data_IF_602522623623
#
_entry.id   IF_602522623623
#
_cell.length_a   1.000
_cell.length_b   1.000
_cell.length_c   1.000
_cell.angle_alpha   90.00
_cell.angle_beta   90.00
_cell.angle_gamma   90.00
#
_symmetry.space_group_name_H-M   'P 1'
#
loop_
_entity.id
_entity.type
_entity.pdbx_description
1 polymer ?
#
# COMPACT_ATOMS: atom_id res chain seq x y z
N UNK A 1 8.53 -0.21 13.86
CA UNK A 1 7.36 -0.84 13.50
C UNK A 1 7.06 -1.52 12.59
N UNK A 2 7.42 -1.61 11.31
CA UNK A 2 6.96 -2.17 10.44
C UNK A 2 7.69 -3.58 10.67
N UNK A 3 9.10 -3.66 11.05
CA UNK A 3 9.67 -4.71 11.11
C UNK A 3 9.39 -5.08 12.37
N UNK A 4 8.94 -4.50 13.25
CA UNK A 4 8.34 -5.08 14.94
C UNK A 4 6.68 -5.84 14.64
N UNK A 5 5.68 -5.33 13.93
CA UNK A 5 4.98 -5.99 13.32
C UNK A 5 4.83 -7.10 12.72
N UNK A 6 5.56 -7.41 11.62
CA UNK A 6 5.91 -8.62 11.12
C UNK A 6 6.68 -9.67 12.06
N UNK A 7 7.59 -9.42 13.23
CA UNK A 7 7.97 -10.41 13.93
C UNK A 7 6.63 -10.62 14.85
N UNK A 8 5.26 -9.80 15.28
CA UNK A 8 5.11 -10.14 15.77
C UNK A 8 3.42 -10.90 15.59
N UNK A 9 3.30 -10.46 14.47
CA UNK A 9 2.49 -11.40 13.17
C UNK A 9 3.23 -13.01 13.15
N UNK A 10 4.24 -13.06 13.14
CA UNK A 10 4.95 -14.30 12.83
C UNK A 10 5.35 -14.94 14.29
N UNK A 11 5.02 -14.12 15.56
CA UNK A 11 5.30 -14.76 16.75
C UNK A 11 3.63 -15.18 16.96
N UNK A 12 2.83 -14.58 16.48
CA UNK A 12 1.28 -14.82 16.85
C UNK A 12 0.72 -13.81 17.74
N UNK A 13 1.33 -12.78 17.99
CA UNK A 13 0.83 -11.43 19.54
C UNK A 13 -0.17 -10.90 18.35
N UNK A 14 0.25 -10.66 17.04
CA UNK A 14 -0.88 -9.87 15.81
C UNK A 14 -1.60 -11.29 14.96
N UNK A 15 -2.80 -10.94 15.25
CA UNK A 15 -3.57 -12.10 14.84
C UNK A 15 -4.06 -11.51 13.01
N UNK A 16 -4.25 -10.41 12.96
CA UNK A 16 -4.77 -10.13 11.84
C UNK A 16 -3.89 -8.43 11.01
N UNK A 17 -4.10 -8.34 10.34
CA UNK A 17 -3.30 -7.00 9.50
C UNK A 17 -4.09 -6.64 8.23
N UNK A 18 -4.10 -5.42 7.51
CA UNK A 18 -4.40 -4.76 6.42
C UNK A 18 -3.12 -4.42 5.87
N UNK A 19 -2.13 -4.57 5.56
CA UNK A 19 -0.87 -4.11 4.83
C UNK A 19 -1.65 -3.28 3.77
N UNK A 20 -0.71 -2.41 3.24
CA UNK A 20 -0.58 -2.53 1.51
C UNK A 20 -0.16 -3.17 0.59
N UNK A 21 -0.72 -3.63 -0.37
CA UNK A 21 -0.18 -5.06 -1.19
C UNK A 21 1.19 -4.52 -1.61
N UNK A 22 2.08 -3.17 -1.70
CA UNK A 22 3.10 -3.09 -2.02
C UNK A 22 3.96 -3.57 -1.25
N UNK A 23 3.55 -4.47 0.20
CA UNK A 23 4.88 -4.89 1.16
C UNK A 23 5.32 -6.12 0.78
N UNK A 24 4.45 -6.91 -0.37
CA UNK A 24 4.32 -8.13 -0.37
C UNK A 24 5.57 -8.36 -0.93
N UNK A 25 6.21 -7.53 -2.50
CA UNK A 25 6.68 -7.45 -2.96
C UNK A 25 8.11 -8.18 -2.19
N UNK A 26 8.95 -7.07 -1.50
CA UNK A 26 9.70 -7.54 -0.26
C UNK A 26 10.12 -8.98 0.64
N UNK A 27 8.59 -9.38 0.65
CA UNK A 27 8.28 -10.50 1.04
C UNK A 27 8.73 -11.93 0.50
N UNK A 28 8.71 -11.36 -1.01
CA UNK A 28 8.76 -12.38 -2.04
C UNK A 28 7.79 -12.57 -3.10
N UNK A 29 6.78 -12.20 -2.53
CA UNK A 29 5.42 -12.50 -3.55
C UNK A 29 5.24 -11.09 -4.84
N UNK A 30 6.11 -10.97 -5.71
CA UNK A 30 6.47 -9.80 -6.71
C UNK A 30 5.06 -9.62 -7.75
N UNK A 31 3.77 -10.55 -7.51
CA UNK A 31 2.60 -10.82 -7.91
C UNK A 31 2.32 -9.12 -7.98
N UNK A 32 2.24 -8.90 -6.51
CA UNK A 32 1.42 -7.97 -5.50
C UNK A 32 2.06 -7.08 -6.54
N UNK A 33 3.16 -6.61 -6.53
CA UNK A 33 2.96 -5.44 -7.38
C UNK A 33 3.00 -4.83 -8.65
N UNK A 34 2.44 -5.91 -9.52
CA UNK A 34 1.19 -5.77 -10.50
C UNK A 34 0.48 -4.90 -10.66
N UNK A 35 -0.51 -4.83 -9.49
CA UNK A 35 -1.19 -4.02 -9.36
C UNK A 35 -0.69 -2.67 -8.53
N UNK A 36 0.43 -2.47 -8.48
CA UNK A 36 1.07 -1.26 -8.63
C UNK A 36 1.63 -0.58 -9.99
N UNK A 37 1.37 -1.08 -11.08
CA UNK A 37 1.46 -0.68 -12.49
C UNK A 37 0.77 0.31 -12.93
N UNK A 38 0.87 1.57 -13.32
CA UNK A 38 0.53 2.48 -13.88
C UNK A 38 -0.60 2.52 -14.62
N UNK A 39 -1.85 2.78 -14.19
CA UNK A 39 -3.23 2.97 -15.38
C UNK A 39 -3.80 1.42 -15.70
N UNK A 40 -3.54 0.76 -15.10
CA UNK A 40 -3.63 -0.92 -15.29
C UNK A 40 -5.09 -1.25 -14.54
N UNK A 41 -5.66 -0.22 -13.34
CA UNK A 41 -6.77 -0.11 -12.98
C UNK A 41 -7.63 0.97 -13.55
N UNK A 42 -8.09 1.61 -14.09
CA UNK A 42 -8.36 3.34 -14.67
C UNK A 42 -9.42 3.65 -13.96
N UNK A 43 -10.25 2.54 -13.12
CA UNK A 43 -11.59 2.57 -12.14
C UNK A 43 -11.89 1.53 -11.10
N UNK A 44 -12.06 1.36 -9.94
CA UNK A 44 -12.52 0.75 -8.87
C UNK A 44 -13.17 -0.34 -9.24
N UNK A 45 -13.96 -0.14 -10.58
CA UNK A 45 -14.83 -1.73 -10.90
C UNK A 45 -13.68 -2.36 -11.80
N UNK A 46 -12.83 -1.88 -12.32
CA UNK A 46 -12.05 -2.76 -13.38
C UNK A 46 -10.82 -3.46 -12.22
N UNK A 47 -10.68 -2.26 -10.96
CA UNK A 47 -9.82 -2.66 -9.92
C UNK A 47 -10.70 -4.27 -9.39
N UNK A 48 -12.08 -4.00 -9.18
CA UNK A 48 -12.71 -4.83 -7.90
C UNK A 48 -12.92 -6.33 -9.13
N UNK A 49 -12.78 -5.85 -10.28
CA UNK A 49 -12.99 -7.09 -11.10
C UNK A 49 -11.70 -8.10 -10.75
N UNK A 50 -10.46 -7.23 -10.93
CA UNK A 50 -9.33 -8.37 -10.41
C UNK A 50 -8.85 -8.79 -8.88
N UNK A 51 -9.39 -8.04 -8.32
CA UNK A 51 -9.27 -8.07 -6.73
C UNK A 51 -10.53 -9.51 -6.21
N UNK A 52 -11.39 -9.59 -6.90
CA UNK A 52 -12.70 -10.59 -6.81
C UNK A 52 -12.08 -11.83 -7.55
N UNK A 53 -11.34 -11.26 -8.47
CA UNK A 53 -11.75 -12.40 -9.56
C UNK A 53 -10.22 -13.54 -8.82
N UNK A 54 -10.42 -14.90 -10.55
CA UNK A 54 -9.07 -15.86 -10.01
C UNK A 54 -7.88 -15.24 -9.78
N UNK A 55 -7.65 -13.97 -10.66
CA UNK A 55 -6.18 -13.75 -10.47
C UNK A 55 -6.07 -13.04 -8.96
N UNK A 56 -6.54 -12.05 -8.16
CA UNK A 56 -6.95 -11.64 -7.14
C UNK A 56 -7.16 -13.11 -5.77
N UNK A 57 -7.80 -13.97 -6.21
CA UNK A 57 -7.98 -15.08 -5.33
C UNK A 57 -6.52 -16.26 -5.49
N UNK A 58 -5.44 -16.29 -6.41
CA UNK A 58 -5.18 -16.92 -7.15
C UNK A 58 -3.65 -16.49 -6.01
N UNK A 59 -3.49 -14.68 -6.19
CA UNK A 59 -2.30 -14.49 -4.82
C UNK A 59 -3.15 -14.00 -3.41
N UNK A 60 -3.68 -14.17 -3.17
CA UNK A 60 -4.12 -14.30 -1.84
C UNK A 60 -3.61 -16.09 -1.22
N UNK A 61 -4.25 -17.04 -2.14
CA UNK A 61 -3.45 -18.26 -1.61
C UNK A 61 -2.49 -18.56 -1.60
N UNK A 62 -1.46 -17.78 -2.60
CA UNK A 62 0.04 -17.92 -2.33
C UNK A 62 0.26 -17.18 -1.17
N UNK A 63 0.42 -16.74 -0.21
CA UNK A 63 0.64 -16.48 0.97
C UNK A 63 0.40 -17.48 1.69
N UNK A 64 0.02 -17.97 1.65
CA UNK A 64 -0.18 -19.52 2.46
C UNK A 64 1.14 -20.08 2.48
N UNK A 65 1.87 -19.98 1.67
CA UNK A 65 3.40 -20.63 1.96
C UNK A 65 4.10 -19.83 2.58
N UNK A 66 4.03 -19.00 3.33
CA UNK A 66 4.57 -18.50 4.40
C UNK A 66 4.05 -18.02 5.08
N UNK A 67 2.61 -18.77 5.66
CA UNK A 67 2.14 -19.29 6.95
C UNK A 67 0.82 -17.78 6.95
N UNK A 68 0.53 -16.61 5.76
CA UNK A 68 -0.56 -16.15 6.08
C UNK A 68 -1.57 -16.23 5.03
N UNK A 69 -2.70 -16.46 6.23
CA UNK A 69 -4.21 -16.00 5.20
C UNK A 69 -4.81 -15.12 4.61
N UNK A 70 -4.37 -15.36 3.16
CA UNK A 70 -4.77 -13.91 2.56
C UNK A 70 -6.82 -14.02 2.49
N UNK A 71 -7.14 -13.14 2.93
CA UNK A 71 -8.82 -12.99 3.14
C UNK A 71 -9.47 -12.42 2.07
N UNK A 72 -9.31 -10.83 1.57
CA UNK A 72 -9.59 -9.85 0.86
C UNK A 72 -9.09 -9.37 0.17
N UNK A 73 -9.26 -8.31 -0.47
CA UNK A 73 -8.59 -7.04 -0.83
C UNK A 73 -9.08 -6.02 -0.55
N UNK A 74 -8.75 -4.94 -0.21
CA UNK A 74 -9.60 -3.88 0.04
C UNK A 74 -9.37 -2.54 -0.32
N UNK A 75 -9.62 -1.94 -1.73
CA UNK A 75 -9.40 -0.44 -2.21
C UNK A 75 -9.60 0.67 -0.84
N UNK A 76 -8.44 1.44 -1.25
CA UNK A 76 -8.06 2.57 -0.67
C UNK A 76 -8.32 4.12 -1.52
N UNK A 77 -8.22 3.55 -2.62
CA UNK A 77 -8.53 4.35 -3.94
C UNK A 77 -7.27 4.83 -5.14
N UNK A 78 -7.11 5.85 -5.66
CA UNK A 78 -6.15 6.34 -5.94
C UNK A 78 -5.19 7.08 -5.64
N UNK A 79 -4.08 6.62 -5.90
CA UNK A 79 -2.61 7.43 -5.26
C UNK A 79 -2.50 8.97 -5.57
N UNK A 80 -2.25 9.95 -4.89
CA UNK A 80 -2.06 11.01 -5.07
C UNK A 80 -0.18 11.43 -4.74
N UNK A 81 -0.15 12.81 -5.18
CA UNK A 81 1.21 12.93 -4.62
C UNK A 81 0.97 14.32 -3.73
N UNK A 82 1.35 14.31 -2.62
CA UNK A 82 1.63 15.49 -1.80
C UNK A 82 2.94 16.32 -1.89
N UNK A 83 3.17 17.61 -1.71
CA UNK A 83 3.93 18.00 -1.95
C UNK A 83 4.09 19.73 -1.50
N UNK A 84 4.97 20.85 -1.30
CA UNK A 84 4.78 22.45 -0.84
C UNK A 84 5.26 23.21 -1.50
N UNK A 85 5.37 22.73 -3.10
CA UNK A 85 5.12 23.51 -4.03
C UNK A 85 3.99 22.90 -5.17
N UNK A 86 3.11 23.50 -6.28
CA UNK A 86 1.66 22.99 -7.02
C UNK A 86 3.18 22.17 -8.08
N UNK A 87 2.68 20.70 -8.58
CA UNK A 87 2.71 19.95 -8.90
C UNK A 87 1.83 20.12 -10.62
N UNK A 88 2.31 20.41 -11.55
CA UNK A 88 1.40 20.78 -12.88
C UNK A 88 1.60 20.44 -14.08
N UNK A 89 2.86 19.89 -14.34
CA UNK A 89 3.24 19.46 -15.39
C UNK A 89 4.39 18.45 -15.12
N UNK A 90 5.18 17.57 -15.96
CA UNK A 90 6.24 16.19 -15.91
C UNK A 90 7.35 17.27 -15.12
N UNK A 91 7.51 18.17 -16.00
CA UNK A 91 8.95 19.01 -15.19
C UNK A 91 9.09 19.63 -14.07
N UNK A 92 7.61 19.29 -13.22
CA UNK A 92 7.48 19.88 -11.84
C UNK A 92 8.01 18.73 -10.89
N UNK A 93 7.89 17.75 -11.46
CA UNK A 93 8.27 16.28 -10.57
C UNK A 93 10.18 16.43 -10.27
N UNK A 94 10.87 16.61 -11.12
CA UNK A 94 12.19 16.69 -11.18
C UNK A 94 12.74 17.45 -9.76
N UNK A 95 13.52 16.33 -9.44
CA UNK A 95 14.50 15.87 -8.22
C UNK A 95 13.80 16.29 -6.93
N UNK A 96 12.16 16.08 -6.58
CA UNK A 96 12.03 15.86 -5.84
C UNK A 96 11.80 14.95 -4.88
N UNK A 97 12.30 15.23 -3.83
CA UNK A 97 12.66 13.93 -2.75
C UNK A 97 10.89 13.64 -2.82
N UNK A 98 9.94 12.42 -2.88
CA UNK A 98 8.91 11.51 -2.70
C UNK A 98 9.34 10.43 -1.91
N UNK A 99 8.74 10.33 -0.59
CA UNK A 99 8.48 9.17 0.16
C UNK A 99 7.47 8.30 -0.64
N UNK A 100 7.61 6.99 -0.74
CA UNK A 100 7.16 5.95 -1.62
C UNK A 100 7.06 4.54 -0.34
N UNK A 101 5.86 4.27 -0.85
CA UNK A 101 5.80 2.67 -0.28
C UNK A 101 7.59 1.98 -0.85
N UNK A 102 7.26 0.73 -0.07
CA UNK A 102 8.32 -0.36 -0.67
C UNK A 102 8.34 -0.94 -1.96
N UNK A 103 7.92 -0.61 -2.95
CA UNK A 103 7.27 -1.48 -4.31
C UNK A 103 8.80 -0.71 -5.15
N UNK A 104 9.44 -2.02 -6.19
CA UNK A 104 10.25 -1.80 -7.14
C UNK A 104 9.51 -1.11 -8.30
N UNK A 105 7.87 -1.34 -8.33
CA UNK A 105 7.51 -0.76 -9.28
C UNK A 105 7.23 0.91 -9.16
N UNK A 106 6.89 0.82 -8.11
CA UNK A 106 6.98 2.58 -7.63
C UNK A 106 7.71 3.23 -7.44
N UNK A 107 8.78 2.83 -7.52
CA UNK A 107 10.47 3.02 -7.09
C UNK A 107 10.41 3.70 -8.92
N UNK A 108 10.47 2.57 -9.70
CA UNK A 108 10.72 2.91 -11.28
C UNK A 108 9.76 4.17 -11.90
N UNK A 109 8.79 3.99 -11.34
CA UNK A 109 7.69 5.23 -11.73
C UNK A 109 8.48 6.48 -11.20
N UNK A 110 8.29 6.41 -10.05
CA UNK A 110 8.96 7.63 -9.82
C UNK A 110 10.10 7.87 -10.57
N UNK A 111 10.92 7.11 -10.65
CA UNK A 111 12.72 7.86 -11.57
C UNK A 111 12.50 8.01 -12.56
N UNK A 112 11.41 7.31 -13.29
CA UNK A 112 11.37 7.68 -15.01
C UNK A 112 10.52 9.26 -14.96
N UNK A 113 9.41 9.53 -14.19
CA UNK A 113 9.42 11.23 -14.04
C UNK A 113 10.07 12.12 -13.33
N UNK A 114 11.64 11.99 -12.93
CA UNK A 114 12.50 12.54 -12.18
C UNK A 114 12.48 13.10 -11.00
N UNK A 115 11.48 12.08 -10.09
CA UNK A 115 11.60 12.12 -8.76
C UNK A 115 12.69 11.45 -8.16
N UNK A 116 13.39 11.36 -7.10
CA UNK A 116 14.39 10.90 -5.99
C UNK A 116 13.39 10.19 -5.18
N UNK A 117 12.83 9.14 -5.60
CA UNK A 117 12.26 8.54 -4.35
C UNK A 117 12.98 7.88 -3.47
N UNK A 118 12.21 8.30 -2.05
CA UNK A 118 12.70 7.91 -0.78
C UNK A 118 11.37 6.75 -0.46
N UNK A 119 11.90 5.60 0.30
CA UNK A 119 11.37 4.07 0.93
C UNK A 119 11.31 4.38 2.10
N UNK A 120 10.05 5.02 3.02
CA UNK A 120 10.51 5.42 4.94
C UNK A 120 9.14 4.58 5.21
N UNK A 121 9.54 4.25 6.66
CA UNK A 121 8.47 3.65 7.28
C UNK A 121 7.10 4.24 6.72
N UNK A 122 5.65 4.04 7.25
CA UNK A 122 4.57 4.47 7.27
C UNK A 122 4.68 5.72 8.32
N UNK A 123 5.09 5.51 9.81
CA UNK A 123 5.41 6.01 10.93
C UNK A 123 6.35 6.80 10.97
N UNK A 124 7.12 7.22 10.01
CA UNK A 124 8.05 8.25 10.08
C UNK A 124 7.87 9.09 9.15
N UNK A 125 6.40 9.00 7.90
CA UNK A 125 6.33 10.28 7.03
C UNK A 125 5.92 11.19 7.80
N UNK A 126 5.15 11.77 8.45
CA UNK A 126 4.97 12.82 8.92
C UNK A 126 6.03 13.73 9.52
N UNK A 127 6.98 12.93 10.32
CA UNK A 127 7.88 13.99 11.16
C UNK A 127 8.99 14.44 9.96
N UNK A 128 9.04 12.88 8.43
CA UNK A 128 10.07 13.75 7.45
C UNK A 128 9.66 14.60 6.64
N UNK A 129 8.38 14.67 6.33
CA UNK A 129 7.79 15.77 5.97
C UNK A 129 7.81 17.24 6.30
N UNK A 130 7.91 17.01 8.03
CA UNK A 130 7.60 18.45 8.69
C UNK A 130 9.12 18.54 8.99
N UNK A 131 10.32 17.77 8.81
CA UNK A 131 12.10 18.33 8.93
C UNK A 131 12.35 18.90 7.65
N UNK A 132 11.18 18.21 6.39
CA UNK A 132 11.60 18.44 5.36
C UNK A 132 12.71 17.34 4.35
N UNK A 133 13.38 15.90 5.35
CA UNK A 133 13.73 14.87 4.71
C UNK A 133 13.35 14.76 3.22
N UNK A 134 12.22 14.58 3.28
CA UNK A 134 11.44 14.59 1.79
C UNK A 134 10.28 15.57 2.03
N UNK A 135 10.39 16.03 0.27
CA UNK A 135 9.47 16.96 -0.20
C UNK A 135 8.41 16.91 -0.27
N UNK A 136 7.67 15.54 -0.10
CA UNK A 136 6.30 14.97 -0.37
C UNK A 136 6.05 13.88 -0.27
N UNK A 137 5.12 13.21 -0.34
CA UNK A 137 4.57 11.72 0.13
C UNK A 137 3.70 11.20 -1.04
N UNK A 138 3.98 10.22 -1.74
CA UNK A 138 3.29 9.46 -2.58
C UNK A 138 1.80 8.64 -1.44
N UNK A 139 0.91 8.34 -1.82
CA UNK A 139 0.22 7.91 -0.62
C UNK A 139 -1.41 8.30 -1.55
N UNK A 140 -2.55 7.40 -0.48
CA UNK A 140 -3.77 8.53 -0.75
C UNK A 140 -4.53 8.99 -0.33
N UNK A 141 -5.60 10.27 -0.15
CA UNK A 141 -6.25 10.72 0.31
C UNK A 141 -6.76 10.73 1.88
N UNK A 142 -7.15 9.05 1.61
CA UNK A 142 -7.87 9.03 3.22
C UNK A 142 -6.09 9.14 4.40
N UNK A 143 -5.15 8.79 3.84
CA UNK A 143 -4.15 8.84 4.78
C UNK A 143 -3.27 11.02 4.54
N UNK A 144 -3.92 11.14 3.75
CA UNK A 144 -3.79 12.58 3.91
C UNK A 144 -4.30 13.34 4.98
N UNK A 145 -5.96 12.79 5.44
CA UNK A 145 -6.55 13.22 6.37
C UNK A 145 -6.12 12.68 7.50
N UNK A 146 -5.94 11.41 7.43
CA UNK A 146 -5.88 10.91 8.88
C UNK A 146 -4.62 10.87 9.07
N UNK A 147 -3.49 10.97 8.67
CA UNK A 147 -2.21 11.37 9.37
C UNK A 147 -2.14 12.58 9.47
N UNK A 148 -3.20 13.58 9.30
CA UNK A 148 -2.83 14.76 9.03
C UNK A 148 -1.79 15.90 8.24
N UNK A 149 -1.46 14.73 7.22
CA UNK A 149 -0.48 15.33 6.19
C UNK A 149 -0.51 16.67 5.84
N UNK A 150 -1.89 17.02 5.54
CA UNK A 150 -2.08 18.31 5.39
C UNK A 150 -1.70 19.51 6.16
N UNK A 151 -1.38 19.35 7.47
CA UNK A 151 -0.58 20.27 8.46
C UNK A 151 0.45 20.59 7.69
N UNK A 152 1.52 20.08 7.40
CA UNK A 152 2.37 20.05 6.43
C UNK A 152 3.05 19.97 5.18
N UNK A 153 1.91 19.45 4.71
CA UNK A 153 2.25 19.33 3.02
C UNK A 153 0.81 20.67 2.44
N UNK A 154 1.31 21.34 1.54
CA UNK A 154 0.19 22.49 1.14
C UNK A 154 -0.40 22.06 -0.25
N UNK A 155 -0.08 21.03 -1.02
CA UNK A 155 -0.85 20.99 -2.23
C UNK A 155 -0.50 18.90 -2.42
N UNK A 156 -1.92 18.89 -3.06
CA UNK A 156 -2.25 17.74 -3.54
C UNK A 156 -2.79 17.62 -4.87
N UNK A 157 -1.74 16.51 -5.28
CA UNK A 157 -1.93 16.71 -6.84
C UNK A 157 -2.81 15.12 -7.56
N UNK A 158 -3.65 15.19 -7.74
CA UNK A 158 -4.70 14.16 -8.39
C UNK A 158 -3.97 13.75 -9.37
N UNK A 159 -3.42 12.36 -9.75
CA UNK A 159 -2.87 11.75 -10.95
C UNK A 159 -3.81 10.88 -11.45
N UNK A 160 -4.74 10.18 -10.56
CA UNK A 160 -5.23 9.05 -11.02
C UNK A 160 -4.50 7.77 -11.69
N UNK A 161 -3.63 7.65 -11.44
CA UNK A 161 -2.27 6.49 -11.87
C UNK A 161 -2.48 5.28 -11.43
N UNK A 162 -2.46 4.97 -10.59
CA UNK A 162 -2.39 3.90 -10.01
C UNK A 162 -3.28 3.71 -8.58
N UNK A 163 -4.42 2.69 -8.57
CA UNK A 163 -4.72 2.27 -7.08
C UNK A 163 -3.85 1.81 -5.98
N UNK A 164 -4.22 2.56 -4.87
CA UNK A 164 -3.52 2.25 -3.73
C UNK A 164 -4.58 0.89 -3.40
N UNK A 165 -4.10 -0.59 -2.63
CA UNK A 165 -5.05 -1.15 -2.19
C UNK A 165 -3.97 -2.04 -0.73
N UNK A 166 -5.00 -2.68 0.07
CA UNK A 166 -4.88 -3.04 1.10
C UNK A 166 -4.89 -4.56 1.21
N UNK A 167 -4.33 -5.32 1.36
CA UNK A 167 -4.83 -6.99 1.47
C UNK A 167 -5.15 -7.66 3.20
N UNK A 168 -6.15 -7.73 3.38
CA UNK A 168 -6.64 -8.22 4.75
C UNK A 168 -6.28 -9.47 4.81
N UNK A 169 -5.30 -9.58 5.75
CA UNK A 169 -4.42 -10.91 6.07
C UNK A 169 -4.37 -11.42 7.29
N UNK A 170 -4.49 -12.81 7.93
CA UNK A 170 -4.56 -13.44 8.92
C UNK A 170 -3.16 -14.47 9.29
N UNK A 171 -2.79 -14.36 10.69
CA UNK A 171 -2.03 -15.66 10.72
C UNK A 171 -2.63 -16.48 10.43
N UNK A 172 -1.83 -17.69 9.99
CA UNK A 172 -2.49 -19.28 9.47
C UNK A 172 -2.83 -19.83 10.51
N UNK A 173 -1.90 -20.21 11.07
CA UNK A 173 -1.98 -20.77 12.52
C UNK A 173 -3.35 -20.32 13.63
N UNK A 174 -3.54 -19.03 13.31
CA UNK A 174 -4.22 -18.76 13.97
C UNK A 174 -6.19 -18.33 13.44
N UNK A 175 -5.49 -18.58 12.29
CA UNK A 175 -7.12 -18.84 11.42
C UNK A 175 -7.64 -19.80 11.49
N UNK A 176 -6.83 -21.06 11.24
CA UNK A 176 -7.08 -22.49 11.08
C UNK A 176 -7.83 -23.29 12.63
N UNK A 177 -7.11 -22.47 13.17
CA UNK A 177 -7.32 -22.42 14.73
C UNK A 177 -8.84 -21.81 15.36
N UNK A 178 -9.65 -20.97 14.94
CA UNK A 178 -10.78 -20.52 14.88
C UNK A 178 -12.01 -21.45 14.56
N UNK A 179 -12.71 -21.43 15.37
CA UNK A 179 -14.09 -22.22 15.11
C UNK A 179 -15.35 -21.99 14.07
N UNK A 180 -15.35 -22.69 13.23
CA UNK A 180 -15.96 -22.85 12.14
C UNK A 180 -16.85 -21.91 11.78
N UNK A 181 -17.69 -21.71 12.94
CA UNK A 181 -18.95 -20.64 12.95
C UNK A 181 -18.24 -19.24 13.39
N UNK A 182 -17.65 -18.94 13.89
CA UNK A 182 -16.76 -17.83 13.89
C UNK A 182 -15.73 -17.27 12.17
N UNK A 183 -15.18 -18.82 11.50
CA UNK A 183 -14.41 -18.35 10.70
C UNK A 183 -15.46 -18.12 9.57
N UNK A 184 -16.60 -18.58 9.62
CA UNK A 184 -17.56 -18.57 8.78
C UNK A 184 -18.28 -17.21 8.76
N UNK A 185 -18.40 -16.34 10.14
CA UNK A 185 -18.84 -14.91 9.88
C UNK A 185 -18.07 -13.91 9.43
N UNK A 186 -16.85 -13.99 10.02
CA UNK A 186 -15.16 -13.53 9.53
C UNK A 186 -15.19 -13.59 7.62
N UNK A 187 -15.58 -14.97 7.29
CA UNK A 187 -15.40 -15.11 5.39
C UNK A 187 -16.71 -14.30 4.63
N UNK A 188 -17.69 -14.26 5.58
CA UNK A 188 -18.85 -13.73 5.05
C UNK A 188 -19.18 -12.32 5.06
N UNK A 189 -18.34 -11.49 5.95
CA UNK A 189 -18.53 -9.84 6.62
C UNK A 189 -17.07 -8.94 5.35
#
# INVERSE_FOLDING_TARGET
IYLQKKRGWRAGTVQMLAPSISKFGPLGFKEFEVLDLPFITPDIESFNKIASGPLGQSMLRKLEIRGIKGLAFWDAGFRVITANRPIRKLADYKGLKIRINSSKVIENQMRAIGVMPQTLAFSEVYQSLQTGVVDGTETVLSNVWTQKFYEVQKFVSLLHHTHQAYAIVANKKFWDGLPDDIRGILESS
#
